data_IF_419003223954
#
_entry.id   IF_419003223954
#
_cell.length_a   1.000
_cell.length_b   1.000
_cell.length_c   1.000
_cell.angle_alpha   90.00
_cell.angle_beta   90.00
_cell.angle_gamma   90.00
#
_symmetry.space_group_name_H-M   'P 1'
#
loop_
_entity.id
_entity.type
_entity.pdbx_description
1 polymer ?
#
# COMPACT_ATOMS: atom_id res chain seq x y z
N UNK A 1 -5.22 4.14 -22.78
CA UNK A 1 -5.17 3.49 -21.78
C UNK A 1 -3.87 2.78 -21.40
N UNK A 2 -3.10 3.38 -20.43
CA UNK A 2 -2.09 3.46 -19.72
C UNK A 2 -1.41 1.83 -20.12
N UNK A 3 -0.49 1.57 -20.21
CA UNK A 3 0.19 0.10 -20.40
C UNK A 3 1.07 -0.22 -18.99
N UNK A 4 1.13 -1.30 -18.71
CA UNK A 4 1.88 -2.24 -17.63
C UNK A 4 2.73 -1.14 -17.57
N UNK A 5 3.75 -1.17 -18.27
CA UNK A 5 4.72 -0.96 -18.23
C UNK A 5 4.99 0.80 -18.10
N UNK A 6 4.38 1.50 -18.80
CA UNK A 6 4.16 2.89 -18.39
C UNK A 6 4.05 3.28 -16.87
N UNK A 7 2.94 2.59 -16.13
CA UNK A 7 2.65 2.20 -14.86
C UNK A 7 3.61 1.96 -14.38
N UNK A 8 4.28 0.87 -14.50
CA UNK A 8 5.93 0.63 -13.18
C UNK A 8 6.88 1.83 -13.31
N UNK A 9 6.22 2.39 -14.38
CA UNK A 9 7.39 3.54 -14.40
C UNK A 9 7.00 4.78 -13.74
N UNK A 10 6.07 5.19 -13.94
CA UNK A 10 5.55 6.31 -13.18
C UNK A 10 5.76 5.51 -11.43
N UNK A 11 5.41 4.56 -10.95
CA UNK A 11 5.31 4.17 -9.80
C UNK A 11 6.68 3.94 -9.49
N UNK A 12 7.47 3.81 -9.98
CA UNK A 12 9.13 3.75 -9.76
C UNK A 12 9.73 5.18 -9.52
N UNK A 13 9.53 5.89 -10.51
CA UNK A 13 9.69 7.43 -10.31
C UNK A 13 8.93 8.27 -9.68
N UNK A 14 8.00 8.19 -8.64
CA UNK A 14 7.12 8.44 -7.82
C UNK A 14 7.88 8.27 -6.83
N UNK A 15 8.70 7.27 -6.52
CA UNK A 15 9.00 7.02 -5.76
C UNK A 15 11.01 7.73 -5.51
N UNK A 16 11.14 8.12 -6.53
CA UNK A 16 12.31 8.24 -6.87
C UNK A 16 13.82 7.32 -7.21
N UNK A 17 13.25 6.08 -7.64
CA UNK A 17 14.39 4.98 -7.28
C UNK A 17 14.26 5.17 -9.18
N UNK A 18 15.50 4.29 -9.57
CA UNK A 18 16.38 4.17 -10.65
C UNK A 18 16.10 2.63 -10.92
N UNK A 19 16.19 2.59 -11.85
CA UNK A 19 15.48 0.92 -12.49
C UNK A 19 16.01 -0.24 -12.31
N UNK A 20 17.88 0.17 -11.32
CA UNK A 20 18.40 -0.82 -10.68
C UNK A 20 18.17 -0.92 -9.24
N UNK A 21 17.40 0.12 -8.43
CA UNK A 21 16.80 0.08 -7.32
C UNK A 21 15.95 -0.22 -7.36
N UNK A 22 15.29 -0.30 -8.06
CA UNK A 22 13.64 -0.88 -8.33
C UNK A 22 14.22 -2.81 -7.96
N UNK A 23 15.05 -3.40 -9.04
CA UNK A 23 15.60 -4.63 -9.21
C UNK A 23 15.83 -5.21 -8.09
N UNK A 24 16.98 -4.55 -7.41
CA UNK A 24 17.23 -4.54 -5.87
C UNK A 24 16.98 -4.65 -4.89
N UNK A 25 15.32 -4.01 -5.12
CA UNK A 25 14.13 -3.74 -3.56
C UNK A 25 13.48 -4.89 -4.22
N UNK A 26 13.23 -5.34 -5.06
CA UNK A 26 12.56 -6.98 -5.37
C UNK A 26 13.27 -7.74 -5.19
N UNK A 27 14.22 -7.70 -5.88
CA UNK A 27 15.28 -9.15 -5.60
C UNK A 27 15.40 -9.18 -3.61
N UNK A 28 15.71 -8.31 -2.22
CA UNK A 28 15.77 -8.09 -1.47
C UNK A 28 14.74 -8.23 -1.27
N UNK A 29 13.45 -7.81 -1.26
CA UNK A 29 12.49 -8.44 -0.58
C UNK A 29 11.17 -9.60 -0.87
N UNK A 30 11.69 -9.97 -2.03
CA UNK A 30 11.08 -11.58 -2.44
C UNK A 30 11.90 -12.31 -2.78
N UNK A 31 13.35 -12.76 -2.98
CA UNK A 31 13.99 -13.18 -3.26
C UNK A 31 13.71 -13.96 -4.61
N UNK A 32 13.51 -12.74 -5.50
CA UNK A 32 13.40 -12.62 -6.95
C UNK A 32 14.98 -12.47 -7.61
N UNK A 33 14.50 -12.63 -8.76
CA UNK A 33 16.19 -12.35 -9.92
C UNK A 33 15.91 -11.47 -10.87
N UNK A 34 15.37 -10.23 -10.43
CA UNK A 34 15.03 -9.25 -11.57
C UNK A 34 16.12 -8.78 -11.89
N UNK A 35 16.53 -7.94 -12.92
CA UNK A 35 17.64 -7.63 -13.11
C UNK A 35 17.06 -5.50 -13.58
N UNK A 36 18.23 -4.77 -13.95
CA UNK A 36 18.03 -3.14 -14.47
C UNK A 36 17.70 -4.05 -15.75
N UNK A 37 18.06 -4.68 -16.62
CA UNK A 37 17.33 -4.75 -18.04
C UNK A 37 16.10 -5.29 -18.25
N UNK A 38 15.43 -5.96 -17.19
CA UNK A 38 14.05 -6.57 -17.61
C UNK A 38 13.20 -5.74 -17.33
N UNK A 39 13.65 -4.63 -15.90
CA UNK A 39 12.83 -3.66 -15.48
C UNK A 39 12.78 -2.80 -16.57
N UNK A 40 13.81 -2.00 -17.31
CA UNK A 40 13.68 -1.57 -18.46
C UNK A 40 13.06 -1.67 -19.38
N UNK A 41 13.26 -3.22 -20.37
CA UNK A 41 12.35 -3.84 -21.35
C UNK A 41 10.68 -4.12 -20.75
N UNK A 42 10.58 -3.75 -19.26
CA UNK A 42 9.05 -3.88 -19.13
C UNK A 42 8.30 -2.63 -19.44
N UNK A 43 9.16 -1.04 -18.63
CA UNK A 43 8.74 0.23 -18.85
C UNK A 43 8.93 0.30 -19.89
N UNK A 44 9.66 0.21 -20.93
CA UNK A 44 9.24 0.08 -23.00
C UNK A 44 8.51 -0.28 -23.52
N UNK A 45 7.73 -0.97 -22.66
CA UNK A 45 6.71 -2.56 -23.25
C UNK A 45 7.32 -3.42 -24.61
N UNK A 46 8.77 -3.66 -24.43
CA UNK A 46 9.59 -4.72 -24.60
C UNK A 46 9.36 -5.98 -24.75
N UNK A 47 9.13 -6.07 -23.13
CA UNK A 47 9.03 -7.61 -22.90
C UNK A 47 7.64 -7.23 -21.65
N UNK A 48 6.56 -8.18 -21.34
CA UNK A 48 5.81 -8.09 -20.25
C UNK A 48 7.03 -8.73 -18.62
N UNK A 49 6.53 -8.23 -17.97
CA UNK A 49 6.70 -8.87 -16.63
C UNK A 49 5.44 -10.57 -16.25
N UNK A 50 6.39 -11.16 -16.21
CA UNK A 50 5.79 -12.54 -15.95
C UNK A 50 4.49 -12.41 -14.60
N UNK A 51 3.28 -13.08 -14.02
CA UNK A 51 2.58 -12.93 -12.76
C UNK A 51 2.97 -12.88 -11.87
N UNK A 52 4.23 -13.83 -11.25
CA UNK A 52 5.20 -13.36 -10.20
C UNK A 52 6.05 -12.19 -10.29
N UNK A 53 6.48 -11.22 -11.13
CA UNK A 53 6.64 -10.17 -10.95
C UNK A 53 5.81 -8.95 -10.47
N UNK A 54 4.83 -8.87 -11.52
CA UNK A 54 3.57 -8.62 -11.64
C UNK A 54 2.89 -8.22 -9.86
N UNK A 55 3.06 -9.49 -9.46
CA UNK A 55 2.74 -9.61 -7.66
C UNK A 55 3.46 -8.45 -6.82
N UNK A 56 4.21 -9.27 -7.19
CA UNK A 56 5.90 -8.28 -6.63
C UNK A 56 5.81 -7.07 -6.42
N UNK A 57 5.73 -6.60 -7.82
CA UNK A 57 5.45 -5.08 -8.22
C UNK A 57 4.22 -4.63 -7.24
N UNK A 58 2.82 -5.14 -7.61
CA UNK A 58 1.64 -4.86 -6.86
C UNK A 58 2.18 -4.62 -5.56
N UNK A 59 2.86 -5.43 -4.56
CA UNK A 59 3.08 -5.67 -3.56
C UNK A 59 4.21 -5.02 -3.26
N UNK A 60 4.98 -4.50 -4.11
CA UNK A 60 6.41 -3.58 -3.60
C UNK A 60 5.19 -1.89 -3.48
N UNK A 61 4.77 -1.56 -4.71
CA UNK A 61 3.95 -0.71 -4.94
C UNK A 61 3.07 -0.30 -3.88
N UNK A 62 2.45 -1.40 -3.37
CA UNK A 62 1.20 -1.40 -2.76
C UNK A 62 -0.23 -0.87 -3.43
N UNK A 63 -0.53 -1.65 -4.69
CA UNK A 63 -1.47 -1.46 -5.51
C UNK A 63 -2.08 -2.57 -6.05
N UNK A 64 -3.15 -2.14 -6.30
CA UNK A 64 -3.60 -3.49 -6.62
C UNK A 64 -3.14 -3.97 -7.77
N UNK A 65 -3.66 -5.51 -8.58
CA UNK A 65 -3.44 -5.85 -10.07
C UNK A 65 -3.78 -5.24 -11.01
N UNK A 66 -5.15 -5.15 -10.96
CA UNK A 66 -6.06 -4.14 -12.39
C UNK A 66 -5.69 -2.93 -12.52
N UNK A 67 -5.04 -2.35 -11.16
CA UNK A 67 -4.31 -1.34 -11.80
C UNK A 67 -2.97 -1.39 -12.40
N UNK A 68 -1.99 -1.84 -11.41
CA UNK A 68 -0.71 -2.25 -12.32
C UNK A 68 -0.84 -3.05 -13.43
N UNK A 69 -1.77 -3.90 -14.24
CA UNK A 69 -2.19 -4.19 -15.80
C UNK A 69 -2.65 -3.03 -16.55
N UNK A 70 -3.35 -1.89 -15.84
CA UNK A 70 -4.25 -1.07 -16.72
C UNK A 70 -5.79 -0.78 -16.81
N UNK A 71 -5.85 -1.83 -16.37
CA UNK A 71 -7.68 -2.18 -16.17
C UNK A 71 -8.67 -1.14 -15.00
N UNK A 72 -8.22 0.04 -14.10
CA UNK A 72 -8.85 0.98 -13.29
C UNK A 72 -7.37 2.27 -13.83
N UNK A 73 -8.56 2.83 -14.39
CA UNK A 73 -8.16 4.13 -14.89
C UNK A 73 -7.77 5.34 -13.31
N UNK A 74 -7.63 4.92 -12.42
CA UNK A 74 -7.11 5.26 -11.36
C UNK A 74 -6.20 4.80 -10.83
N UNK A 75 -4.82 5.08 -9.66
CA UNK A 75 -4.29 4.30 -8.84
C UNK A 75 -4.90 4.05 -7.69
N UNK A 76 -5.03 2.88 -6.85
CA UNK A 76 -5.83 3.17 -5.65
C UNK A 76 -4.83 4.25 -5.07
N UNK A 77 -5.45 4.50 -4.42
CA UNK A 77 -5.30 6.12 -3.20
C UNK A 77 -4.22 4.92 -2.14
N UNK A 78 -3.49 6.09 -1.95
CA UNK A 78 -2.65 5.32 -0.72
C UNK A 78 -2.96 5.15 0.75
N UNK A 79 -4.44 5.32 0.74
CA UNK A 79 -5.33 5.21 1.72
C UNK A 79 -6.72 4.33 1.36
N UNK A 80 -5.93 3.29 0.87
CA UNK A 80 -6.17 1.61 1.09
C UNK A 80 -5.80 1.48 2.60
N UNK A 81 -5.93 1.80 3.43
CA UNK A 81 -6.37 1.58 4.58
C UNK A 81 -7.26 0.65 4.40
N UNK A 82 -7.22 -0.75 4.84
CA UNK A 82 -7.99 -2.08 4.96
C UNK A 82 -9.56 -0.90 5.52
N UNK A 83 -10.97 -1.03 4.88
CA UNK A 83 -11.88 -0.42 4.93
C UNK A 83 -12.25 -1.04 6.40
N UNK A 84 -11.30 -0.72 7.43
CA UNK A 84 -11.80 -0.99 9.03
C UNK A 84 -12.27 0.11 9.36
N UNK A 85 -13.69 0.31 9.45
CA UNK A 85 -14.28 1.28 10.15
C UNK A 85 -13.66 1.62 11.56
N UNK A 86 -13.76 3.24 11.85
CA UNK A 86 -13.00 3.77 13.11
C UNK A 86 -12.97 2.63 13.91
N UNK A 87 -14.90 2.43 14.33
CA UNK A 87 -15.50 1.29 14.95
C UNK A 87 -14.45 0.10 15.03
N UNK A 88 -14.54 -0.49 14.15
CA UNK A 88 -13.45 -1.75 14.46
C UNK A 88 -12.02 -1.45 14.88
N UNK A 89 -11.08 -0.16 14.31
CA UNK A 89 -10.14 -0.39 14.83
C UNK A 89 -10.24 0.26 16.41
N UNK A 90 -10.97 0.85 17.19
CA UNK A 90 -11.26 0.75 18.60
C UNK A 90 -11.44 -0.10 19.37
N UNK A 91 -12.22 -1.37 18.48
CA UNK A 91 -12.70 -2.76 19.15
C UNK A 91 -11.25 -3.30 19.15
N UNK A 92 -10.49 -3.61 17.84
CA UNK A 92 -9.24 -4.38 18.08
C UNK A 92 -8.46 -4.08 19.46
N UNK A 93 -8.20 -2.48 19.41
CA UNK A 93 -7.60 -2.11 20.11
C UNK A 93 -7.68 -1.90 22.32
N UNK A 94 -9.07 -2.20 22.16
CA UNK A 94 -9.47 -2.13 23.34
C UNK A 94 -9.22 -3.87 23.25
N UNK A 95 -9.66 -4.65 22.70
CA UNK A 95 -9.17 -6.22 23.08
C UNK A 95 -7.96 -6.38 23.23
N UNK A 96 -6.80 -5.39 22.80
CA UNK A 96 -5.01 -6.06 23.10
C UNK A 96 -5.07 -5.09 24.60
N UNK A 97 -5.80 -4.70 25.19
CA UNK A 97 -5.52 -3.99 26.42
C UNK A 97 -6.80 -4.64 27.31
N UNK A 98 -7.07 -5.75 26.73
CA UNK A 98 -7.89 -6.82 28.00
C UNK A 98 -9.29 -6.51 27.95
N UNK A 99 -9.88 -5.73 26.93
CA UNK A 99 -11.29 -5.53 27.19
C UNK A 99 -11.82 -6.70 26.59
N UNK A 100 -13.25 -7.28 26.76
CA UNK A 100 -14.08 -8.39 26.10
C UNK A 100 -15.22 -7.89 26.15
N UNK A 101 -15.14 -8.26 24.48
CA UNK A 101 -16.75 -8.17 23.63
C UNK A 101 -16.42 -6.62 23.00
N UNK A 102 -17.64 -6.58 22.18
CA UNK A 102 -17.44 -5.26 21.33
C UNK A 102 -17.50 -4.08 22.45
N UNK A 103 -17.06 -3.03 21.64
CA UNK A 103 -17.31 -1.73 22.58
C UNK A 103 -18.75 -1.30 22.09
N UNK A 104 -19.70 -0.90 23.12
CA UNK A 104 -20.59 0.19 22.70
C UNK A 104 -20.45 1.38 22.16
N UNK A 105 -21.58 1.74 21.43
CA UNK A 105 -21.70 3.23 20.81
C UNK A 105 -21.00 4.02 22.19
N UNK A 106 -21.87 4.04 23.34
CA UNK A 106 -21.35 5.18 24.26
C UNK A 106 -19.57 5.33 24.50
N UNK A 107 -19.06 3.97 24.88
CA UNK A 107 -17.92 3.99 25.27
C UNK A 107 -16.86 4.73 23.98
N UNK A 108 -17.33 3.62 22.79
CA UNK A 108 -16.79 4.21 21.74
C UNK A 108 -16.36 6.11 21.78
N UNK A 109 -18.03 6.83 21.82
CA UNK A 109 -17.94 8.35 21.59
C UNK A 109 -17.05 8.72 22.69
N UNK A 110 -16.86 8.18 24.37
CA UNK A 110 -15.80 8.66 25.52
C UNK A 110 -14.46 8.28 25.11
N UNK A 111 -14.28 7.47 24.76
CA UNK A 111 -12.81 7.00 24.23
C UNK A 111 -12.66 7.86 22.88
N UNK A 112 -13.31 8.72 21.61
CA UNK A 112 -13.07 9.04 20.89
C UNK A 112 -12.84 10.72 21.32
N UNK A 113 -13.56 11.52 22.43
CA UNK A 113 -13.78 12.45 23.34
C UNK A 113 -12.16 12.68 24.00
N UNK A 114 -11.79 11.44 24.77
CA UNK A 114 -11.19 11.52 25.60
C UNK A 114 -9.92 11.66 24.51
N UNK A 115 -9.23 11.28 23.49
CA UNK A 115 -8.09 11.28 22.61
C UNK A 115 -8.51 12.48 22.02
N UNK A 116 -9.46 13.30 21.57
CA UNK A 116 -9.35 14.91 21.19
C UNK A 116 -8.80 15.45 22.31
N UNK A 117 -8.98 15.26 23.51
CA UNK A 117 -8.84 16.31 24.19
C UNK A 117 -7.23 16.33 25.13
N UNK A 118 -7.15 15.03 24.78
CA UNK A 118 -5.75 14.43 25.30
C UNK A 118 -4.31 15.05 23.55
N UNK A 119 -4.73 14.91 22.58
CA UNK A 119 -4.22 15.59 21.64
C UNK A 119 -3.94 17.05 21.50
N UNK A 120 -4.98 17.78 21.89
CA UNK A 120 -5.51 19.19 21.94
C UNK A 120 -4.36 19.70 23.00
N UNK A 121 -4.13 18.77 23.72
CA UNK A 121 -3.59 19.30 25.07
C UNK A 121 -1.45 19.25 24.66
N UNK A 122 -1.27 18.79 24.01
CA UNK A 122 -0.10 18.25 23.53
C UNK A 122 0.71 19.38 22.70
N UNK A 123 -0.20 20.56 22.11
CA UNK A 123 -0.10 21.30 20.98
C UNK A 123 0.24 23.06 21.82
N UNK A 124 0.83 22.85 23.14
CA UNK A 124 1.44 23.83 24.06
C UNK A 124 2.43 23.79 24.79
#
# INVERSE_FOLDING_TARGET
MKTTGKIIRELRQGRGLSQEELAEGLNHRFGSSVNKGMVSKWENDISEPRLDAVRQLSEFFHVSLDYLIGSLGQPPSPNQQPDISEDQILTIAAHQVGHEGPLTPEQMDKIKLAMRIALAKEEK
#
